data_IF_478116378853
#
_entry.id   IF_478116378853
#
_cell.length_a   1.000
_cell.length_b   1.000
_cell.length_c   1.000
_cell.angle_alpha   90.00
_cell.angle_beta   90.00
_cell.angle_gamma   90.00
#
_symmetry.space_group_name_H-M   'P 1'
#
loop_
_entity.id
_entity.type
_entity.pdbx_description
1 polymer ?
#
# COMPACT_ATOMS: atom_id res chain seq x y z
N UNK A 1 -4.84 45.68 -27.41
CA UNK A 1 -5.90 45.34 -26.18
C UNK A 1 -6.53 44.35 -26.43
N UNK A 2 -6.19 43.11 -26.11
CA UNK A 2 -7.17 41.38 -26.17
C UNK A 2 -6.86 41.37 -24.80
N UNK A 3 -8.74 40.47 -24.98
CA UNK A 3 -9.23 40.21 -23.37
C UNK A 3 -8.78 38.49 -23.52
N UNK A 4 -8.24 38.59 -21.85
CA UNK A 4 -7.96 37.51 -21.35
C UNK A 4 -9.24 36.08 -21.22
N UNK A 5 -9.13 34.75 -22.39
CA UNK A 5 -9.98 33.98 -21.76
C UNK A 5 -9.40 32.87 -20.53
N UNK A 6 -9.62 33.23 -19.30
CA UNK A 6 -9.39 32.08 -18.36
C UNK A 6 -9.76 30.61 -19.09
N UNK A 7 -8.28 30.28 -18.16
CA UNK A 7 -8.22 28.61 -18.07
C UNK A 7 -8.96 28.19 -16.68
N UNK A 8 -10.43 28.04 -16.80
CA UNK A 8 -11.59 27.24 -16.11
C UNK A 8 -10.56 25.80 -15.93
N UNK A 9 -10.27 25.19 -14.64
CA UNK A 9 -9.94 23.93 -14.70
C UNK A 9 -11.14 23.23 -14.87
N UNK A 10 -11.00 22.21 -15.99
CA UNK A 10 -12.36 21.21 -16.06
C UNK A 10 -12.46 20.17 -15.26
N UNK A 11 -12.54 20.68 -13.94
CA UNK A 11 -13.07 19.44 -13.08
C UNK A 11 -14.13 18.54 -13.89
N UNK A 12 -13.90 17.36 -14.44
CA UNK A 12 -14.83 16.03 -15.01
C UNK A 12 -16.14 16.26 -13.61
N UNK A 13 -17.09 16.84 -14.06
CA UNK A 13 -18.58 16.35 -13.71
C UNK A 13 -18.64 15.00 -12.93
N UNK A 14 -19.04 14.86 -11.86
CA UNK A 14 -18.82 13.43 -11.11
C UNK A 14 -19.80 12.46 -12.14
N UNK A 15 -19.75 11.87 -13.27
CA UNK A 15 -20.01 10.95 -14.05
C UNK A 15 -20.05 9.98 -12.99
N UNK A 16 -21.21 9.62 -13.25
CA UNK A 16 -22.29 8.21 -12.87
C UNK A 16 -20.79 7.31 -12.56
N UNK A 17 -20.47 6.75 -11.32
CA UNK A 17 -19.34 5.83 -11.23
C UNK A 17 -20.26 4.20 -11.79
N UNK A 18 -20.15 4.08 -12.64
CA UNK A 18 -20.55 2.82 -13.02
C UNK A 18 -20.58 2.03 -12.42
N UNK A 19 -21.41 1.39 -11.49
CA UNK A 19 -21.39 0.14 -10.30
C UNK A 19 -20.85 -0.94 -12.30
N UNK A 20 -20.00 -0.80 -11.86
CA UNK A 20 -19.31 -2.15 -12.44
C UNK A 20 -19.40 -2.99 -11.93
N UNK A 21 -20.16 -3.82 -11.87
CA UNK A 21 -20.44 -5.46 -10.77
C UNK A 21 -19.23 -5.97 -11.20
N UNK A 22 -18.85 -5.69 -9.57
CA UNK A 22 -17.58 -6.21 -9.80
C UNK A 22 -17.77 -7.89 -9.27
N UNK A 23 -17.00 -8.73 -10.37
CA UNK A 23 -17.12 -10.12 -10.08
C UNK A 23 -16.28 -10.25 -8.91
N UNK A 24 -16.18 -10.10 -8.03
CA UNK A 24 -15.96 -10.64 -6.84
C UNK A 24 -15.20 -12.15 -6.60
N UNK A 25 -13.98 -12.48 -6.82
CA UNK A 25 -13.39 -14.06 -6.65
C UNK A 25 -14.01 -14.72 -5.80
N UNK A 26 -14.93 -15.03 -6.22
CA UNK A 26 -16.05 -16.19 -5.17
C UNK A 26 -16.35 -14.73 -3.98
N UNK A 27 -17.69 -14.56 -3.90
CA UNK A 27 -18.52 -14.20 -2.94
C UNK A 27 -18.87 -15.87 -2.06
N UNK A 28 -17.95 -15.76 -1.41
CA UNK A 28 -18.17 -17.34 -0.68
C UNK A 28 -18.36 -17.06 0.39
N UNK A 29 -19.53 -17.47 1.32
CA UNK A 29 -20.06 -17.21 2.27
C UNK A 29 -19.01 -17.20 3.47
N UNK A 30 -18.36 -15.87 3.47
CA UNK A 30 -17.66 -15.68 4.90
C UNK A 30 -17.91 -15.32 5.53
N UNK A 31 -19.80 -14.77 5.79
CA UNK A 31 -20.51 -14.20 7.13
C UNK A 31 -21.06 -14.96 8.14
N UNK A 32 -20.38 -16.34 8.12
CA UNK A 32 -20.47 -16.88 8.83
C UNK A 32 -19.28 -18.30 9.98
N UNK A 33 -17.86 -17.43 9.49
CA UNK A 33 -16.64 -17.97 9.84
C UNK A 33 -15.70 -17.00 10.73
N UNK A 34 -16.42 -16.26 11.34
CA UNK A 34 -15.72 -15.75 12.53
C UNK A 34 -14.99 -16.91 13.37
N UNK A 35 -14.45 -18.25 13.11
CA UNK A 35 -14.44 -18.99 13.98
C UNK A 35 -13.03 -19.07 14.73
N UNK A 36 -13.60 -19.42 15.79
CA UNK A 36 -12.16 -19.47 16.79
C UNK A 36 -10.89 -19.45 16.99
N UNK A 37 -10.90 -18.55 16.39
CA UNK A 37 -8.97 -17.88 16.30
C UNK A 37 -8.46 -18.05 17.68
N UNK A 38 -7.10 -19.03 17.98
CA UNK A 38 -6.54 -18.78 19.20
C UNK A 38 -6.50 -17.23 19.84
N UNK A 39 -6.39 -16.76 20.74
CA UNK A 39 -6.29 -15.54 21.41
C UNK A 39 -4.91 -14.63 21.02
N UNK A 40 -3.78 -15.77 20.83
CA UNK A 40 -2.59 -15.22 20.60
C UNK A 40 -1.97 -15.15 19.16
N UNK A 41 -2.67 -15.63 18.21
CA UNK A 41 -2.94 -15.99 17.04
C UNK A 41 -3.59 -14.57 16.24
N UNK A 42 -4.59 -14.21 16.92
CA UNK A 42 -5.39 -13.02 16.84
C UNK A 42 -4.27 -11.91 17.35
N UNK A 43 -4.01 -11.89 18.84
CA UNK A 43 -3.07 -10.70 19.03
C UNK A 43 -1.42 -10.64 18.12
N UNK A 44 -1.03 -11.35 18.01
CA UNK A 44 0.23 -11.20 17.07
C UNK A 44 -0.14 -10.73 15.66
N UNK A 45 -1.00 -10.95 14.92
CA UNK A 45 -0.95 -10.21 13.71
C UNK A 45 -2.29 -8.93 13.74
N UNK A 46 -3.22 -9.16 14.43
CA UNK A 46 -4.46 -8.01 14.56
C UNK A 46 -4.83 -7.64 15.73
N UNK A 47 -3.46 -7.34 16.89
CA UNK A 47 -3.38 -6.94 18.23
C UNK A 47 -4.74 -5.94 18.54
N UNK A 48 -5.07 -4.71 17.74
CA UNK A 48 -6.37 -3.92 17.75
C UNK A 48 -7.69 -4.99 18.00
N UNK A 49 -7.63 -5.70 17.09
CA UNK A 49 -9.22 -6.09 16.46
C UNK A 49 -9.09 -7.19 17.83
N UNK A 50 -8.09 -7.44 18.61
CA UNK A 50 -7.89 -8.53 20.06
C UNK A 50 -8.06 -7.40 21.03
N UNK A 51 -7.41 -6.77 21.20
CA UNK A 51 -7.58 -5.70 21.90
C UNK A 51 -9.03 -5.01 22.54
N UNK A 52 -9.76 -4.53 21.38
CA UNK A 52 -10.63 -3.89 21.53
C UNK A 52 -12.04 -5.22 21.16
N UNK A 53 -11.79 -6.39 20.61
CA UNK A 53 -12.71 -7.54 21.36
C UNK A 53 -12.65 -7.97 22.88
N UNK A 54 -11.83 -8.10 23.29
CA UNK A 54 -11.45 -8.41 24.79
C UNK A 54 -12.31 -6.88 25.38
N UNK A 55 -12.00 -6.08 25.08
CA UNK A 55 -12.29 -4.61 25.93
C UNK A 55 -13.67 -4.88 25.69
N UNK A 56 -14.71 -4.52 24.32
CA UNK A 56 -15.79 -4.01 23.94
C UNK A 56 -16.60 -5.08 23.75
N UNK A 57 -15.85 -6.34 23.59
CA UNK A 57 -17.13 -7.59 23.39
C UNK A 57 -17.71 -7.78 21.96
N UNK A 58 -17.21 -6.54 21.32
CA UNK A 58 -17.75 -6.63 19.93
C UNK A 58 -17.83 -7.38 18.73
N UNK A 59 -18.69 -7.91 18.50
CA UNK A 59 -18.50 -9.18 17.15
C UNK A 59 -17.60 -8.44 16.11
N UNK A 60 -16.44 -9.60 15.48
CA UNK A 60 -15.22 -9.27 14.60
C UNK A 60 -16.05 -8.05 13.26
N UNK A 61 -17.12 -8.14 12.68
CA UNK A 61 -17.55 -7.40 11.94
C UNK A 61 -18.02 -6.00 12.30
N UNK A 62 -18.84 -5.76 12.96
CA UNK A 62 -18.53 -4.26 13.65
C UNK A 62 -17.60 -3.57 13.79
N UNK A 63 -16.77 -4.49 14.15
CA UNK A 63 -14.93 -3.76 14.71
C UNK A 63 -14.47 -3.42 13.22
N UNK A 64 -14.57 -4.46 11.55
CA UNK A 64 -14.16 -4.16 10.90
C UNK A 64 -15.20 -2.81 10.00
N UNK A 65 -16.25 -2.75 10.40
CA UNK A 65 -16.69 -1.74 9.79
C UNK A 65 -16.66 -0.51 10.25
N UNK A 66 -16.08 -0.67 11.59
CA UNK A 66 -15.59 0.88 12.57
C UNK A 66 -13.87 0.86 11.61
N UNK A 67 -12.98 0.19 11.98
CA UNK A 67 -12.28 0.37 10.94
C UNK A 67 -11.86 0.83 9.31
N UNK A 68 -12.74 0.23 9.00
CA UNK A 68 -12.90 0.52 7.32
C UNK A 68 -13.54 1.78 7.20
N UNK A 69 -14.52 2.50 7.99
CA UNK A 69 -15.35 3.62 8.19
C UNK A 69 -14.63 4.62 8.41
N UNK A 70 -13.01 4.29 8.91
CA UNK A 70 -12.48 5.34 9.50
C UNK A 70 -10.72 5.40 8.61
N UNK A 71 -10.75 4.27 7.70
CA UNK A 71 -9.77 4.81 6.71
C UNK A 71 -10.06 6.15 5.84
N UNK A 72 -8.82 6.31 5.80
CA UNK A 72 -8.54 7.37 4.58
C UNK A 72 -8.03 7.14 3.67
N UNK A 73 -7.99 6.23 3.14
CA UNK A 73 -7.73 5.78 1.74
C UNK A 73 -8.79 5.33 0.57
N UNK A 74 -10.50 5.34 1.38
CA UNK A 74 -11.47 5.44 1.57
C UNK A 74 -11.87 6.81 0.83
N UNK A 75 -13.55 6.82 -0.58
CA UNK A 75 -13.77 8.00 -0.40
C UNK A 75 -14.61 8.57 0.45
N UNK A 76 -14.83 9.86 0.78
CA UNK A 76 -14.32 10.87 0.10
C UNK A 76 -13.21 11.38 0.18
N UNK A 77 -12.54 10.49 1.41
CA UNK A 77 -11.17 11.20 2.27
C UNK A 77 -10.05 11.06 1.40
N UNK A 78 -9.91 10.07 0.55
CA UNK A 78 -9.16 10.24 -0.57
C UNK A 78 -10.09 9.80 -1.85
N UNK A 79 -9.19 11.20 -2.81
CA UNK A 79 -9.95 11.11 -3.70
C UNK A 79 -9.15 11.30 -4.99
N UNK A 80 -7.72 10.59 -5.53
CA UNK A 80 -6.92 10.20 -6.00
C UNK A 80 -6.68 8.46 -6.16
N UNK A 81 -7.52 7.60 -7.00
CA UNK A 81 -7.57 6.61 -6.96
C UNK A 81 -7.69 5.97 -5.70
N UNK A 82 -8.78 6.21 -5.30
CA UNK A 82 -9.09 5.47 -3.58
C UNK A 82 -9.99 4.31 -3.60
N UNK A 83 -9.83 3.82 -2.31
CA UNK A 83 -10.26 2.20 -2.16
C UNK A 83 -10.78 2.43 -1.91
N UNK A 84 -11.88 1.10 -2.24
CA UNK A 84 -13.29 0.78 -2.13
C UNK A 84 -13.24 0.11 -0.79
N UNK A 85 -14.41 -0.01 0.23
CA UNK A 85 -14.43 -0.22 0.99
C UNK A 85 -13.82 -1.50 1.56
N UNK A 86 -15.20 -2.48 0.25
CA UNK A 86 -15.05 -4.40 0.35
C UNK A 86 -13.74 -4.47 -0.03
N UNK A 87 -12.51 -3.50 -0.42
CA UNK A 87 -11.42 -3.64 -0.53
C UNK A 87 -10.73 -4.20 0.51
N UNK A 88 -10.21 -3.08 1.70
CA UNK A 88 -10.30 -3.61 2.75
C UNK A 88 -11.06 -4.27 4.06
N UNK A 89 -12.68 -4.42 3.69
CA UNK A 89 -13.10 -5.66 4.61
C UNK A 89 -12.85 -6.57 4.19
N UNK A 90 -12.53 -7.00 2.91
CA UNK A 90 -11.98 -8.60 2.18
C UNK A 90 -10.35 -8.92 2.91
N UNK A 91 -9.60 -7.82 3.27
CA UNK A 91 -8.69 -8.02 3.62
C UNK A 91 -8.86 -8.28 5.01
N UNK A 92 -9.43 -8.09 5.66
CA UNK A 92 -9.52 -8.04 7.05
C UNK A 92 -10.06 -9.70 7.53
N UNK A 93 -11.45 -9.86 6.63
CA UNK A 93 -12.29 -11.38 6.58
C UNK A 93 -11.06 -12.29 5.95
N UNK A 94 -10.48 -12.45 5.22
CA UNK A 94 -9.10 -13.09 4.76
C UNK A 94 -7.96 -13.37 5.78
N UNK A 95 -8.05 -12.49 6.55
CA UNK A 95 -6.91 -12.44 7.70
C UNK A 95 -7.68 -13.33 8.81
N UNK A 96 -8.49 -12.59 9.30
CA UNK A 96 -9.15 -13.67 9.91
C UNK A 96 -9.33 -14.99 9.70
N UNK A 97 -9.84 -15.31 8.40
CA UNK A 97 -10.53 -16.63 8.10
C UNK A 97 -8.88 -17.57 7.99
N UNK A 98 -7.63 -17.08 7.27
CA UNK A 98 -6.47 -18.01 7.54
C UNK A 98 -5.91 -18.03 8.90
N UNK A 99 -6.34 -16.74 10.05
CA UNK A 99 -5.81 -17.30 11.50
C UNK A 99 -6.82 -18.63 12.27
N UNK A 100 -8.19 -17.97 11.48
CA UNK A 100 -8.60 -19.49 12.32
C UNK A 100 -8.34 -20.82 11.69
N UNK A 101 -8.21 -20.74 10.44
CA UNK A 101 -7.70 -22.63 10.00
C UNK A 101 -6.18 -22.52 10.18
N UNK A 102 -5.25 -21.95 10.58
CA UNK A 102 -4.38 -22.01 11.44
C UNK A 102 -4.27 -22.47 12.63
N UNK A 103 -5.41 -21.80 13.25
CA UNK A 103 -5.35 -21.79 14.82
C UNK A 103 -6.35 -23.89 15.10
N UNK A 104 -6.94 -23.84 14.41
CA UNK A 104 -7.27 -25.27 14.20
C UNK A 104 -6.65 -26.27 13.35
N UNK A 105 -5.00 -25.78 13.29
CA UNK A 105 -4.25 -27.12 12.59
C UNK A 105 -4.60 -27.21 10.81
N UNK A 106 -5.68 -26.53 10.02
CA UNK A 106 -5.74 -26.79 9.01
C UNK A 106 -5.42 -26.18 7.84
N UNK A 107 -4.45 -25.17 7.79
CA UNK A 107 -3.28 -24.35 7.05
C UNK A 107 -2.10 -24.78 7.23
N UNK A 108 -1.45 -25.17 6.35
CA UNK A 108 -0.14 -25.04 6.31
C UNK A 108 0.81 -24.01 5.94
N UNK A 109 0.06 -23.14 5.64
CA UNK A 109 0.86 -21.88 5.60
C UNK A 109 0.65 -20.83 6.73
N UNK A 110 1.23 -19.84 6.47
CA UNK A 110 0.98 -18.50 7.84
C UNK A 110 0.33 -17.42 6.88
N UNK A 111 -0.53 -16.39 7.55
CA UNK A 111 -0.93 -14.87 7.06
C UNK A 111 0.03 -14.48 6.20
N UNK A 112 1.37 -13.98 6.66
CA UNK A 112 2.13 -13.39 5.93
C UNK A 112 2.65 -13.89 4.64
N UNK A 113 2.36 -15.48 4.23
CA UNK A 113 3.24 -16.02 3.24
C UNK A 113 1.51 -15.84 2.56
N UNK A 114 0.57 -15.94 2.64
CA UNK A 114 -0.35 -15.71 2.09
C UNK A 114 -0.64 -14.29 1.44
N UNK A 115 -0.49 -13.76 2.48
CA UNK A 115 -0.13 -12.01 1.73
C UNK A 115 0.72 -12.24 1.07
N UNK A 116 1.83 -12.29 0.76
CA UNK A 116 3.25 -12.50 0.02
C UNK A 116 2.98 -12.89 -1.59
N UNK A 117 2.34 -14.08 -1.57
CA UNK A 117 1.64 -15.06 -2.36
C UNK A 117 0.60 -14.39 -3.54
N UNK A 118 -0.30 -13.62 -2.62
CA UNK A 118 -1.81 -12.80 -3.15
C UNK A 118 -1.08 -11.57 -3.87
N UNK A 119 -0.07 -11.05 -3.72
CA UNK A 119 1.10 -10.07 -3.76
C UNK A 119 1.46 -9.94 -5.32
N UNK A 120 2.00 -11.01 -5.32
CA UNK A 120 3.05 -11.56 -6.11
C UNK A 120 2.59 -12.17 -7.04
N UNK A 121 1.29 -12.54 -7.36
CA UNK A 121 -0.19 -13.22 -7.89
C UNK A 121 0.01 -11.90 -8.85
N UNK A 122 -0.97 -10.89 -8.22
CA UNK A 122 -1.13 -9.54 -8.68
C UNK A 122 -0.38 -8.90 -9.34
N UNK A 123 0.57 -8.72 -9.18
CA UNK A 123 1.52 -8.12 -10.02
C UNK A 123 1.76 -8.64 -10.89
N UNK A 124 1.88 -9.87 -11.38
CA UNK A 124 2.24 -10.44 -12.80
C UNK A 124 0.88 -10.71 -13.56
N UNK A 125 0.12 -10.84 -12.68
CA UNK A 125 -1.70 -10.63 -13.42
C UNK A 125 -1.92 -8.98 -14.18
N UNK A 126 -1.67 -8.03 -13.10
CA UNK A 126 -1.65 -6.90 -13.78
C UNK A 126 -0.40 -6.33 -15.02
N UNK A 127 0.86 -6.69 -14.73
CA UNK A 127 1.92 -7.07 -16.06
C UNK A 127 1.04 -7.40 -17.02
N UNK A 128 0.47 -8.86 -17.10
CA UNK A 128 0.09 -9.72 -18.38
C UNK A 128 -1.29 -8.89 -19.01
N UNK A 129 -1.66 -7.95 -17.86
CA UNK A 129 -2.94 -7.58 -18.44
C UNK A 129 -2.70 -6.26 -19.92
N UNK A 130 -1.40 -5.29 -18.91
CA UNK A 130 -0.80 -4.14 -19.20
C UNK A 130 -0.98 -4.51 -21.11
N UNK A 131 -0.78 -5.20 -21.80
CA UNK A 131 -0.24 -6.02 -23.14
C UNK A 131 -1.60 -5.74 -23.75
N UNK A 132 -2.65 -5.73 -23.27
CA UNK A 132 -3.95 -5.66 -23.85
C UNK A 132 -4.92 -4.67 -23.95
N UNK A 133 -4.39 -3.58 -22.89
CA UNK A 133 -4.88 -2.28 -22.47
C UNK A 133 -4.63 -1.34 -22.41
N UNK A 134 -4.45 0.24 -23.01
CA UNK A 134 -4.18 1.70 -22.63
C UNK A 134 -4.67 2.04 -21.10
N UNK A 135 -3.56 1.39 -19.66
CA UNK A 135 -4.37 1.99 -18.62
C UNK A 135 -3.27 2.99 -18.33
N UNK A 136 -4.03 4.05 -17.27
CA UNK A 136 -2.61 5.03 -16.54
C UNK A 136 -2.46 4.33 -15.31
N UNK A 137 -3.04 3.14 -15.10
CA UNK A 137 -2.37 2.17 -13.86
C UNK A 137 -1.80 0.91 -13.79
N UNK A 138 -1.05 0.70 -14.52
CA UNK A 138 -0.37 -0.49 -14.73
C UNK A 138 -1.04 -1.67 -13.73
N UNK A 139 0.00 -1.64 -12.48
CA UNK A 139 -0.41 -2.31 -11.15
C UNK A 139 -1.75 -2.06 -10.32
N UNK A 140 -2.65 -1.77 -10.74
CA UNK A 140 -3.90 -0.85 -10.26
C UNK A 140 -3.87 -2.18 -9.20
N UNK A 141 -4.28 -3.42 -9.06
CA UNK A 141 -4.62 -4.31 -8.30
C UNK A 141 -4.12 -4.65 -7.23
N UNK A 142 -2.49 -4.65 -7.51
CA UNK A 142 -1.78 -5.27 -6.79
C UNK A 142 -1.57 -3.66 -5.90
N UNK A 143 -1.32 -2.44 -6.50
CA UNK A 143 -1.39 -1.30 -5.84
C UNK A 143 -2.89 -1.46 -4.47
N UNK A 144 -3.72 -1.50 -5.08
CA UNK A 144 -4.99 -1.18 -3.96
C UNK A 144 -4.87 -2.30 -2.72
N UNK A 145 -4.33 -3.85 -3.07
CA UNK A 145 -3.98 -4.88 -2.02
C UNK A 145 -3.09 -4.40 -1.20
N UNK A 146 -2.21 -3.95 -2.15
CA UNK A 146 -1.01 -3.18 -0.94
C UNK A 146 -1.52 -2.13 -0.19
N UNK A 147 -2.03 -1.21 -0.27
CA UNK A 147 -2.45 0.20 0.28
C UNK A 147 -3.62 -0.50 1.20
N UNK A 148 -4.07 -1.65 0.85
CA UNK A 148 -5.48 -1.81 1.96
C UNK A 148 -5.14 -2.54 3.28
N UNK A 149 -3.66 -3.16 3.18
CA UNK A 149 -2.40 -4.42 3.59
C UNK A 149 -1.36 -3.53 4.78
N UNK A 150 -1.11 -2.38 3.49
CA UNK A 150 -0.93 -1.37 4.58
C UNK A 150 -1.56 -0.86 5.53
N UNK A 151 -2.83 -0.40 5.49
CA UNK A 151 -3.75 0.48 6.72
C UNK A 151 -3.72 -1.27 7.57
N UNK A 152 -4.54 -2.44 7.42
CA UNK A 152 -4.41 -2.99 8.38
C UNK A 152 -3.20 -3.13 8.95
N UNK A 153 -1.87 -3.38 8.83
CA UNK A 153 -0.44 -3.25 9.04
C UNK A 153 -0.58 -2.13 10.23
N UNK A 154 -1.08 -0.87 10.05
CA UNK A 154 -1.17 0.35 10.89
C UNK A 154 -2.03 0.47 11.55
N UNK A 155 -3.36 -0.19 11.39
CA UNK A 155 -4.34 0.14 12.71
C UNK A 155 -4.03 -0.85 13.88
N UNK A 156 -3.91 -2.09 13.33
CA UNK A 156 -2.93 -3.34 13.99
C UNK A 156 -2.03 -3.45 14.55
N UNK A 157 -0.66 -2.53 14.28
CA UNK A 157 0.43 -2.12 14.69
C UNK A 157 1.17 -3.68 14.10
N UNK A 158 0.99 -4.07 12.97
CA UNK A 158 0.80 -5.57 12.53
C UNK A 158 2.48 -5.61 11.88
N UNK A 159 3.49 -5.66 13.07
CA UNK A 159 4.70 -5.28 11.73
C UNK A 159 5.23 -7.16 11.02
N UNK A 160 4.24 -8.10 11.18
CA UNK A 160 4.80 -9.01 10.24
C UNK A 160 4.27 -8.82 9.30
N UNK A 161 2.79 -8.02 9.08
CA UNK A 161 2.22 -7.41 7.53
C UNK A 161 2.93 -6.63 7.08
N UNK A 162 3.72 -5.79 7.71
CA UNK A 162 4.31 -4.28 7.41
C UNK A 162 5.95 -4.98 6.69
N UNK A 163 6.59 -6.54 7.88
CA UNK A 163 7.59 -6.65 6.02
C UNK A 163 6.89 -7.82 5.40
N UNK A 164 6.01 -7.85 5.21
CA UNK A 164 5.50 -8.39 3.39
C UNK A 164 5.59 -7.40 2.48
N UNK A 165 4.87 -6.41 2.95
CA UNK A 165 4.82 -5.41 1.95
C UNK A 165 6.33 -5.07 1.90
N UNK A 166 7.28 -4.56 2.52
CA UNK A 166 8.66 -4.00 2.98
C UNK A 166 9.12 -5.12 1.90
N UNK A 167 9.06 -6.81 1.77
CA UNK A 167 9.62 -7.58 1.06
C UNK A 167 8.97 -7.92 -0.16
N UNK A 168 7.96 -7.44 -0.31
CA UNK A 168 7.26 -7.31 -2.11
C UNK A 168 7.79 -5.92 -2.37
N UNK A 169 8.15 -4.61 -1.74
CA UNK A 169 7.94 -3.62 -2.44
C UNK A 169 9.71 -3.66 -3.03
N UNK A 170 10.12 -3.93 -2.10
CA UNK A 170 11.77 -4.27 -2.29
C UNK A 170 12.61 -4.80 -3.45
N UNK A 171 11.57 -5.96 -3.80
CA UNK A 171 11.45 -6.92 -5.23
C UNK A 171 11.34 -6.30 -6.12
N UNK A 172 9.88 -5.94 -6.36
CA UNK A 172 9.20 -5.12 -7.49
C UNK A 172 9.87 -4.02 -7.47
N UNK A 173 10.53 -2.27 -6.62
CA UNK A 173 10.25 -1.81 -6.99
C UNK A 173 10.43 -1.17 -8.16
N UNK A 174 11.91 -1.71 -9.26
CA UNK A 174 12.31 -1.60 -10.07
C UNK A 174 11.00 -1.90 -11.52
N UNK A 175 10.48 -2.21 -11.32
CA UNK A 175 9.45 -3.02 -12.33
C UNK A 175 8.41 -2.12 -12.17
N UNK A 176 7.89 -1.67 -10.48
CA UNK A 176 6.68 -0.47 -10.60
C UNK A 176 7.03 0.63 -10.90
N UNK A 177 8.65 1.42 -10.38
CA UNK A 177 9.05 2.69 -10.95
C UNK A 177 9.25 3.08 -12.31
N UNK A 178 9.04 2.32 -13.15
CA UNK A 178 9.66 1.82 -14.47
C UNK A 178 8.43 2.59 -15.11
N UNK A 179 7.37 2.18 -15.02
CA UNK A 179 5.92 1.81 -15.82
C UNK A 179 4.86 2.62 -15.07
N UNK A 180 4.62 3.35 -13.90
CA UNK A 180 4.12 3.73 -13.08
C UNK A 180 4.13 5.42 -12.93
N UNK A 181 3.30 6.39 -13.42
CA UNK A 181 3.07 7.31 -13.06
C UNK A 181 3.80 8.49 -11.50
N UNK A 182 4.04 8.99 -12.07
CA UNK A 182 4.69 9.77 -10.30
C UNK A 182 3.45 9.71 -9.15
N UNK A 183 2.20 9.89 -9.67
CA UNK A 183 1.15 10.12 -9.05
C UNK A 183 1.20 8.73 -8.22
N UNK A 184 0.95 7.38 -9.24
CA UNK A 184 1.00 6.07 -8.27
C UNK A 184 1.70 5.87 -7.68
N UNK A 185 3.33 6.44 -8.27
CA UNK A 185 4.47 5.83 -6.82
C UNK A 185 4.69 6.55 -5.77
N UNK A 186 3.77 7.82 -5.85
CA UNK A 186 3.53 8.57 -4.28
C UNK A 186 2.45 7.49 -3.52
N UNK A 187 1.71 6.96 -4.19
CA UNK A 187 0.40 6.44 -3.55
C UNK A 187 1.62 4.95 -2.58
N UNK A 188 1.80 4.35 -3.61
CA UNK A 188 2.67 3.18 -3.27
C UNK A 188 3.76 3.81 -1.31
N UNK A 189 4.65 4.72 -2.16
CA UNK A 189 5.31 5.37 -1.14
C UNK A 189 4.71 5.95 0.33
N UNK A 190 3.32 6.46 0.06
CA UNK A 190 2.70 6.53 1.11
C UNK A 190 2.64 5.84 1.90
N UNK A 191 1.81 4.39 1.11
CA UNK A 191 1.36 2.96 1.93
C UNK A 191 2.66 2.50 2.77
N UNK A 192 3.61 3.07 2.05
CA UNK A 192 4.87 2.56 2.77
C UNK A 192 5.29 3.65 4.16
N UNK A 193 4.91 5.05 3.96
CA UNK A 193 4.73 5.68 5.41
C UNK A 193 4.17 5.03 6.35
N UNK A 194 2.67 4.51 6.30
CA UNK A 194 1.68 4.30 6.52
C UNK A 194 2.07 3.26 7.00
N UNK A 195 2.52 1.94 6.81
CA UNK A 195 2.44 0.64 7.69
C UNK A 195 2.98 0.73 8.68
N UNK A 196 3.40 -0.44 9.25
CA UNK A 196 4.07 -0.57 10.51
C UNK A 196 5.35 -1.23 10.07
N UNK A 197 6.84 -0.60 9.55
CA UNK A 197 7.78 -1.19 9.07
C UNK A 197 8.77 -0.18 10.59
N UNK A 198 10.10 -0.93 10.64
CA UNK A 198 11.13 -0.28 10.84
C UNK A 198 11.69 0.78 10.36
N UNK A 199 12.60 1.50 10.60
CA UNK A 199 12.66 2.87 10.21
C UNK A 199 13.92 2.57 8.86
N UNK A 200 14.86 1.21 9.36
CA UNK A 200 15.66 0.75 8.21
C UNK A 200 15.30 -0.21 7.16
N UNK A 201 13.97 -0.17 7.23
CA UNK A 201 13.16 -0.83 5.98
C UNK A 201 12.53 0.35 5.12
N UNK A 202 11.58 1.40 5.82
CA UNK A 202 11.37 2.75 5.23
C UNK A 202 12.49 3.29 4.57
N UNK A 203 13.63 3.26 4.80
CA UNK A 203 14.34 3.90 4.48
C UNK A 203 15.02 3.15 3.34
N UNK A 204 15.38 2.09 3.26
CA UNK A 204 15.65 1.04 2.23
C UNK A 204 14.52 1.26 0.86
N UNK A 205 13.43 1.15 1.51
CA UNK A 205 12.40 1.48 -0.46
C UNK A 205 12.24 3.19 -0.37
N UNK A 206 12.44 3.82 0.49
CA UNK A 206 12.61 4.89 -0.11
C UNK A 206 13.92 5.56 -1.08
N UNK A 207 14.90 4.97 -0.57
CA UNK A 207 16.39 4.85 -0.93
C UNK A 207 16.36 4.36 -2.57
N UNK A 208 15.70 3.04 -2.51
CA UNK A 208 15.15 2.41 -4.00
C UNK A 208 14.67 2.91 -5.01
N UNK A 209 13.32 3.88 -4.58
CA UNK A 209 12.46 4.46 -4.84
C UNK A 209 13.39 5.85 -5.87
N UNK A 210 14.31 6.57 -5.00
CA UNK A 210 15.25 7.70 -5.03
C UNK A 210 16.26 7.35 -6.36
N UNK A 211 16.85 5.93 -6.24
CA UNK A 211 17.85 5.54 -7.15
C UNK A 211 17.22 5.45 -8.44
N UNK A 212 16.03 4.79 -8.00
CA UNK A 212 15.07 4.40 -9.60
C UNK A 212 14.88 6.20 -10.51
N UNK A 213 14.03 6.78 -9.77
CA UNK A 213 13.68 8.14 -9.85
C UNK A 213 13.64 9.16 -9.48
N UNK A 214 15.13 9.57 -9.21
CA UNK A 214 16.27 11.30 -8.52
C UNK A 214 14.56 12.35 -8.62
N UNK A 215 14.04 12.37 -10.06
CA UNK A 215 13.00 13.37 -10.28
C UNK A 215 11.43 13.36 -9.58
N UNK A 216 11.57 12.44 -8.97
CA UNK A 216 10.28 11.93 -8.03
C UNK A 216 9.85 12.96 -6.81
N UNK A 217 10.50 13.53 -5.99
CA UNK A 217 10.10 14.26 -5.39
C UNK A 217 9.35 15.41 -5.82
N UNK A 218 10.49 16.48 -6.68
CA UNK A 218 10.00 17.39 -7.15
C UNK A 218 8.42 17.21 -7.67
N UNK A 219 8.26 16.27 -8.60
CA UNK A 219 7.10 15.48 -8.64
C UNK A 219 5.64 16.03 -8.27
N UNK A 220 6.66 15.11 -6.84
CA UNK A 220 4.96 14.56 -5.90
C UNK A 220 5.02 15.73 -5.04
N UNK A 221 5.50 16.90 -5.15
CA UNK A 221 5.20 18.00 -3.94
C UNK A 221 3.79 18.71 -5.04
N UNK A 222 3.40 18.31 -6.37
CA UNK A 222 2.09 18.96 -6.99
C UNK A 222 1.32 17.98 -6.71
N UNK A 223 0.89 17.09 -5.84
CA UNK A 223 0.20 16.11 -5.81
C UNK A 223 -0.79 16.05 -4.03
N UNK A 224 -0.42 17.42 -3.50
CA UNK A 224 -0.71 17.68 -2.24
C UNK A 224 -0.41 17.43 -1.20
N UNK A 225 -0.82 17.43 0.23
CA UNK A 225 0.12 17.21 1.13
C UNK A 225 0.48 16.12 1.57
N UNK A 226 -0.12 14.66 0.88
CA UNK A 226 0.62 13.38 1.18
C UNK A 226 1.33 13.06 0.60
N UNK A 227 1.81 13.86 -1.23
CA UNK A 227 2.39 13.70 -1.70
C UNK A 227 4.10 14.96 -1.70
N UNK A 228 3.89 15.81 -0.73
CA UNK A 228 4.82 16.55 -0.26
C UNK A 228 5.37 15.76 1.09
N UNK A 229 4.79 15.08 1.84
CA UNK A 229 5.40 14.15 3.05
C UNK A 229 5.92 13.02 2.34
N UNK A 230 6.00 12.01 1.19
CA UNK A 230 6.58 11.55 0.67
C UNK A 230 7.91 11.92 -0.36
N UNK A 231 7.72 13.44 -0.16
CA UNK A 231 8.89 14.39 -1.19
C UNK A 231 10.13 14.29 0.03
N UNK A 232 9.42 14.91 0.70
CA UNK A 232 10.26 15.45 2.00
C UNK A 232 11.11 14.32 2.76
N UNK A 233 10.63 13.00 2.93
CA UNK A 233 10.86 11.90 3.32
C UNK A 233 12.04 11.16 2.47
N UNK A 234 11.92 10.97 1.09
CA UNK A 234 12.71 10.56 0.03
C UNK A 234 13.88 11.19 0.47
N UNK A 235 13.80 13.09 -0.04
CA UNK A 235 14.78 13.79 0.76
C UNK A 235 15.77 13.94 1.11
N UNK A 236 15.33 13.35 2.78
CA UNK A 236 15.88 13.32 3.51
C UNK A 236 17.27 12.30 3.84
N UNK A 237 16.62 11.46 3.25
CA UNK A 237 17.16 9.81 3.37
C UNK A 237 18.13 9.99 2.43
N UNK A 238 18.01 10.80 1.15
CA UNK A 238 18.67 11.28 0.05
C UNK A 238 20.25 11.89 0.58
N UNK A 239 20.21 12.64 1.42
CA UNK A 239 20.97 13.93 1.91
C UNK A 239 21.94 12.80 2.53
N UNK A 240 21.84 11.92 3.46
CA UNK A 240 21.99 11.49 5.05
C UNK A 240 23.19 10.12 3.50
N UNK A 241 22.42 9.20 2.18
CA UNK A 241 23.24 8.76 1.31
C UNK A 241 24.77 9.48 0.49
N UNK A 242 24.19 11.02 0.19
CA UNK A 242 25.40 11.20 -0.13
C UNK A 242 26.22 12.11 1.10
N UNK A 243 25.81 12.15 2.26
CA UNK A 243 26.74 12.31 2.96
C UNK A 243 27.87 11.44 3.81
N UNK A 244 27.26 10.37 3.71
CA UNK A 244 27.90 8.29 3.60
C UNK A 244 28.39 7.90 2.15
N UNK A 245 28.79 8.88 1.20
CA UNK A 245 29.13 8.16 -0.12
C UNK A 245 30.47 9.26 -0.04
N UNK A 246 30.21 10.46 0.71
CA UNK A 246 31.65 11.13 0.92
C UNK A 246 32.39 10.74 2.17
N UNK A 247 32.11 10.58 3.20
CA UNK A 247 32.64 10.14 4.27
C UNK A 247 33.07 8.45 3.59
N UNK A 248 33.25 7.96 2.86
CA UNK A 248 33.74 6.32 2.61
C UNK A 248 34.38 6.48 1.25
N UNK A 249 34.57 7.91 0.68
CA UNK A 249 35.50 8.49 -0.20
C UNK A 249 35.01 7.75 -1.91
N UNK A 250 33.80 7.35 -2.20
CA UNK A 250 33.34 6.41 -3.45
C UNK A 250 32.85 8.06 -4.19
N UNK A 251 32.93 9.49 -4.04
CA UNK A 251 32.56 10.51 -4.99
C UNK A 251 34.14 11.15 -5.44
N UNK A 252 35.35 10.21 -5.07
CA UNK A 252 36.56 10.84 -5.92
C UNK A 252 36.41 10.74 -7.52
N UNK A 253 36.36 12.29 -7.84
CA UNK A 253 36.23 12.06 -9.61
C UNK A 253 37.76 11.77 -9.77
N UNK A 254 37.23 10.53 -10.99
CA UNK A 254 38.53 9.93 -11.20
C UNK A 254 39.43 10.69 -12.22
N UNK A 255 40.35 11.43 -11.63
CA UNK A 255 41.15 12.42 -11.94
C UNK A 255 42.22 11.58 -13.58
N UNK A 256 41.39 12.58 -14.33
CA UNK A 256 41.92 11.50 -15.82
C UNK A 256 42.91 12.13 -16.07
N UNK A 257 43.88 10.50 -16.33
CA UNK A 257 45.50 10.38 -16.66
C UNK A 257 45.02 11.29 -18.33
N UNK A 258 46.07 12.42 -18.13
CA UNK A 258 46.54 13.61 -19.18
C UNK A 258 47.45 12.53 -19.86
#
# INVERSE_FOLDING_TARGET
MFPLSGFAPVVPAPGILERVRWRGHQAYDGHRSVLAVRPHSLADILPAVYEERERLQYDAELLIDRFVADCPEVYPRCRFNPLREEEIREVYYVTLRELSRSSIGSAELDVPTIWQRRLERLIEVDRADVRVSSRFFVHRRSNHLFRALAELSYVNRSARIGHVLYSFFIRHASQIVAVETSATIGQWCNAILRATMSESQRAECFRRVYELRPDLPQSLRRHGRRGQLVAECIERLSIDMSAERRSIGLDRPRLGVQ
#
